data_IF_643999412320
#
_entry.id   IF_643999412320
#
_cell.length_a   1.000
_cell.length_b   1.000
_cell.length_c   1.000
_cell.angle_alpha   90.00
_cell.angle_beta   90.00
_cell.angle_gamma   90.00
#
_symmetry.space_group_name_H-M   'P 1'
#
loop_
_entity.id
_entity.type
_entity.pdbx_description
1 polymer ?
#
# COMPACT_ATOMS: atom_id res chain seq x y z
N UNK A 1 17.04 1.19 20.18
CA UNK A 1 16.24 0.15 18.88
C UNK A 1 16.97 0.00 17.54
N UNK A 2 17.42 -1.33 17.51
CA UNK A 2 17.87 -1.58 16.36
C UNK A 2 17.25 -1.59 14.95
N UNK A 3 17.56 -0.53 14.66
CA UNK A 3 16.75 0.10 12.72
C UNK A 3 16.46 -0.86 11.64
N UNK A 4 17.39 -2.30 12.09
CA UNK A 4 16.83 -3.43 11.28
C UNK A 4 15.73 -4.00 12.03
N UNK A 5 15.33 -3.87 13.04
CA UNK A 5 14.51 -4.72 13.71
C UNK A 5 13.15 -4.11 13.15
N UNK A 6 13.41 -2.89 13.07
CA UNK A 6 11.81 -1.89 13.05
C UNK A 6 11.78 -1.97 11.67
N UNK A 7 12.48 -1.80 10.44
CA UNK A 7 12.11 -1.85 9.33
C UNK A 7 11.43 -3.85 9.08
N UNK A 8 12.58 -4.54 9.36
CA UNK A 8 12.07 -5.73 9.42
C UNK A 8 10.45 -6.26 10.06
N UNK A 9 10.08 -5.50 11.16
CA UNK A 9 8.52 -5.79 11.48
C UNK A 9 7.84 -4.89 10.42
N UNK A 10 7.98 -3.59 10.32
CA UNK A 10 7.00 -2.52 9.39
C UNK A 10 7.03 -3.70 8.16
N UNK A 11 7.70 -4.41 7.40
CA UNK A 11 7.84 -5.28 6.44
C UNK A 11 6.36 -6.17 6.71
N UNK A 12 7.43 -7.28 7.58
CA UNK A 12 6.36 -8.31 7.83
C UNK A 12 4.86 -7.99 8.37
N UNK A 13 4.83 -6.71 9.07
CA UNK A 13 3.56 -6.40 9.71
C UNK A 13 2.96 -5.88 8.38
N UNK A 14 3.12 -5.01 7.96
CA UNK A 14 2.51 -4.37 6.36
C UNK A 14 2.02 -5.41 5.25
N UNK A 15 2.98 -6.87 5.20
CA UNK A 15 2.39 -8.12 4.27
C UNK A 15 0.96 -8.56 4.83
N UNK A 16 1.47 -8.37 6.38
CA UNK A 16 0.37 -9.57 7.02
C UNK A 16 -0.95 -8.70 7.14
N UNK A 17 -0.62 -7.50 7.05
CA UNK A 17 -2.00 -6.28 6.71
C UNK A 17 -2.49 -6.37 5.46
N UNK A 18 -1.77 -6.51 4.23
CA UNK A 18 -2.07 -6.88 2.31
C UNK A 18 -2.98 -7.90 2.58
N UNK A 19 -3.06 -9.35 3.29
CA UNK A 19 -3.60 -10.32 3.38
C UNK A 19 -4.83 -10.30 3.55
N UNK A 20 -4.54 -9.24 5.14
CA UNK A 20 -6.24 -8.87 5.59
C UNK A 20 -7.36 -8.00 4.97
N UNK A 21 -6.59 -7.10 3.99
CA UNK A 21 -7.13 -6.06 3.05
C UNK A 21 -7.93 -7.03 1.60
N UNK A 22 -7.29 -8.76 1.76
CA UNK A 22 -7.80 -9.31 0.07
C UNK A 22 -6.12 -9.17 -0.89
N UNK A 23 -5.60 -9.25 -0.52
CA UNK A 23 -4.05 -8.76 -1.48
C UNK A 23 -3.49 -9.90 -1.31
N UNK A 24 -3.40 -10.82 -2.17
CA UNK A 24 -2.68 -12.22 -2.31
C UNK A 24 -1.24 -11.86 -2.91
N UNK A 25 -0.41 -12.89 -2.34
CA UNK A 25 0.81 -13.01 -3.36
C UNK A 25 1.28 -12.15 -4.74
N UNK A 26 1.98 -11.60 -4.67
CA UNK A 26 2.48 -10.77 -5.68
C UNK A 26 3.93 -11.44 -6.79
N UNK A 27 3.52 -11.80 -7.65
CA UNK A 27 4.63 -12.42 -9.10
C UNK A 27 4.84 -11.30 -9.88
N UNK A 28 4.30 -10.39 -10.19
CA UNK A 28 4.90 -9.38 -10.97
C UNK A 28 5.76 -8.37 -11.32
N UNK A 29 6.41 -8.01 -9.97
CA UNK A 29 7.63 -7.21 -9.73
C UNK A 29 8.06 -7.32 -8.30
N UNK A 30 9.21 -6.92 -7.84
CA UNK A 30 9.63 -6.73 -6.74
C UNK A 30 8.74 -5.69 -5.30
N UNK A 31 8.04 -6.61 -5.11
CA UNK A 31 6.51 -5.86 -4.05
C UNK A 31 6.61 -6.34 -3.12
N UNK A 32 6.34 -5.59 -1.98
CA UNK A 32 5.99 -5.97 -0.63
C UNK A 32 4.93 -6.92 -0.43
N UNK A 33 4.43 -7.47 -1.53
CA UNK A 33 3.77 -9.05 -1.36
C UNK A 33 4.21 -10.05 -2.07
N UNK A 34 5.43 -10.05 -2.67
CA UNK A 34 5.85 -11.11 -2.82
C UNK A 34 5.45 -12.46 -1.89
N UNK A 35 5.65 -13.22 -2.06
CA UNK A 35 5.90 -14.94 -1.19
C UNK A 35 7.08 -14.92 -1.07
N UNK A 36 7.16 -16.10 -0.16
CA UNK A 36 8.78 -16.36 0.12
C UNK A 36 8.07 -17.56 0.61
N UNK A 37 9.36 -18.79 0.56
CA UNK A 37 9.68 -20.00 0.59
C UNK A 37 10.71 -19.90 1.96
N UNK A 38 11.28 -19.21 2.45
CA UNK A 38 12.23 -19.31 3.41
C UNK A 38 12.83 -17.85 3.80
N UNK A 39 12.92 -17.53 4.95
CA UNK A 39 13.54 -16.20 5.75
C UNK A 39 14.15 -15.49 4.79
N UNK A 40 15.26 -15.86 4.43
CA UNK A 40 16.64 -14.92 3.50
C UNK A 40 15.53 -14.21 2.43
N UNK A 41 14.50 -15.04 2.06
CA UNK A 41 13.72 -14.49 0.46
C UNK A 41 12.91 -12.79 0.99
N UNK A 42 12.56 -13.39 2.23
CA UNK A 42 12.07 -12.06 3.14
C UNK A 42 12.38 -11.01 3.19
N UNK A 43 13.67 -10.93 4.06
CA UNK A 43 14.57 -9.82 4.14
C UNK A 43 15.12 -9.63 2.71
N UNK A 44 14.74 -10.02 1.90
CA UNK A 44 15.43 -9.33 0.16
C UNK A 44 14.24 -8.66 -0.31
N UNK A 45 12.73 -8.64 0.22
CA UNK A 45 12.08 -8.40 -0.22
C UNK A 45 11.66 -6.62 -0.03
N UNK A 46 10.87 -5.67 -0.97
CA UNK A 46 10.56 -4.61 -1.34
C UNK A 46 9.96 -4.07 0.04
N UNK A 47 10.18 -2.87 0.86
CA UNK A 47 9.31 -2.32 1.65
C UNK A 47 7.89 -1.71 0.98
N UNK A 48 7.81 -1.73 -0.47
CA UNK A 48 6.93 -0.87 -1.11
C UNK A 48 6.12 -1.95 -2.02
N UNK A 49 4.53 -1.64 -2.00
CA UNK A 49 3.96 -2.38 -3.13
C UNK A 49 4.49 -2.30 -4.53
N UNK A 50 4.63 -2.51 -5.34
CA UNK A 50 4.52 -2.77 -6.85
C UNK A 50 2.80 -1.95 -7.36
N UNK A 51 3.35 -1.31 -8.69
CA UNK A 51 2.15 -0.49 -8.99
C UNK A 51 1.13 -1.44 -9.17
N UNK A 52 1.09 -2.95 -9.42
CA UNK A 52 -0.34 -3.43 -9.62
C UNK A 52 -1.06 -3.68 -7.93
N UNK A 53 -0.18 -3.86 -6.71
CA UNK A 53 -1.05 -4.09 -5.97
C UNK A 53 -1.19 -2.71 -4.81
N UNK A 54 -0.39 -1.32 -5.32
CA UNK A 54 -0.65 -0.57 -5.10
C UNK A 54 -1.71 0.13 -5.61
N UNK A 55 -2.36 -0.50 -6.40
CA UNK A 55 -3.63 0.06 -7.31
C UNK A 55 -4.76 -1.04 -6.95
N UNK A 56 -4.53 -2.23 -6.30
CA UNK A 56 -5.54 -2.89 -6.10
C UNK A 56 -5.81 -2.32 -4.29
N UNK A 57 -4.73 -1.89 -3.81
CA UNK A 57 -4.81 -1.16 -2.74
C UNK A 57 -5.46 0.78 -2.40
N UNK A 58 -5.35 1.36 -3.10
CA UNK A 58 -5.91 2.37 -3.43
C UNK A 58 -7.11 2.31 -4.11
N UNK A 59 -8.00 1.05 -4.62
CA UNK A 59 -9.14 0.88 -5.21
C UNK A 59 -9.83 0.65 -3.85
N UNK A 60 -9.35 0.24 -2.72
CA UNK A 60 -9.85 -0.50 -1.43
C UNK A 60 -10.04 1.08 -0.64
N UNK A 61 -9.07 1.62 -0.23
CA UNK A 61 -8.93 2.24 0.90
C UNK A 61 -9.06 3.93 0.08
N UNK A 62 -8.60 4.02 -1.14
CA UNK A 62 -9.21 5.71 -1.72
C UNK A 62 -8.08 6.69 -0.98
N UNK A 63 -7.12 6.71 -1.11
CA UNK A 63 -6.04 7.64 -0.72
C UNK A 63 -4.67 8.23 -2.26
N UNK A 64 -4.63 9.69 -1.77
CA UNK A 64 -3.64 10.16 -2.65
C UNK A 64 -2.31 9.19 -2.73
N UNK A 65 -1.80 8.81 -3.98
CA UNK A 65 -0.70 8.34 -4.24
C UNK A 65 0.71 9.39 -3.30
N UNK A 66 1.02 10.28 -3.92
CA UNK A 66 1.75 11.13 -3.52
C UNK A 66 2.03 11.55 -2.35
N UNK A 67 0.62 11.63 -1.57
CA UNK A 67 0.14 12.36 -0.33
C UNK A 67 0.82 10.78 0.77
N UNK A 68 0.41 9.71 0.44
CA UNK A 68 1.72 8.28 0.89
C UNK A 68 2.85 8.59 0.69
N UNK A 69 3.51 8.67 -0.10
CA UNK A 69 5.03 8.44 -0.77
C UNK A 69 5.52 9.37 0.41
N UNK A 70 4.83 11.03 0.63
CA UNK A 70 5.85 12.15 1.50
C UNK A 70 5.61 11.69 2.47
N UNK A 71 4.30 11.19 3.42
CA UNK A 71 4.23 10.39 5.00
C UNK A 71 5.61 9.47 4.75
N UNK A 72 5.44 7.96 4.04
CA UNK A 72 6.39 7.38 4.23
C UNK A 72 7.99 7.70 3.75
N UNK A 73 8.36 8.84 2.82
CA UNK A 73 9.35 9.65 3.15
C UNK A 73 9.95 9.92 4.34
N UNK A 74 9.00 10.32 5.30
CA UNK A 74 9.46 11.26 6.63
C UNK A 74 9.73 10.14 7.49
N UNK A 75 8.76 9.22 7.30
CA UNK A 75 8.87 8.27 8.45
C UNK A 75 10.09 7.41 8.08
N UNK A 76 10.62 7.05 6.84
CA UNK A 76 11.63 6.22 6.61
C UNK A 76 12.89 7.18 7.15
N UNK A 77 12.96 8.92 6.84
CA UNK A 77 13.88 9.55 7.26
C UNK A 77 14.15 9.43 8.96
N UNK A 78 13.28 9.84 9.27
CA UNK A 78 13.40 9.90 11.09
C UNK A 78 13.59 8.77 11.40
N UNK A 79 13.66 6.91 10.88
CA UNK A 79 14.06 6.20 11.32
C UNK A 79 15.11 5.49 10.83
N UNK A 80 16.14 6.47 9.63
CA UNK A 80 17.41 6.49 9.26
C UNK A 80 17.01 4.98 8.58
N UNK A 81 16.06 4.83 7.76
CA UNK A 81 15.91 4.10 6.69
C UNK A 81 16.89 4.41 4.82
N UNK A 82 17.75 4.59 4.86
CA UNK A 82 18.62 5.28 4.21
C UNK A 82 18.05 4.65 2.03
N UNK A 83 17.99 3.39 2.23
CA UNK A 83 17.98 2.68 1.03
C UNK A 83 16.75 2.77 0.50
N UNK A 84 15.17 2.92 1.64
CA UNK A 84 14.13 2.93 1.46
C UNK A 84 14.00 4.59 0.70
N UNK A 85 14.35 5.38 1.68
CA UNK A 85 14.25 6.87 1.84
C UNK A 85 14.87 7.06 0.42
N UNK A 86 16.40 6.88 -0.32
CA UNK A 86 16.18 7.14 -1.48
C UNK A 86 15.61 6.60 -2.64
N UNK A 87 14.84 5.08 -2.43
CA UNK A 87 14.06 5.29 -3.39
C UNK A 87 12.63 6.15 -3.48
N UNK A 88 12.11 6.21 -2.39
CA UNK A 88 11.04 7.15 -2.29
C UNK A 88 10.93 8.51 -2.73
N UNK A 89 12.53 9.30 -2.62
CA UNK A 89 13.23 10.11 -2.74
C UNK A 89 12.53 10.35 -4.97
N UNK A 90 13.06 9.29 -5.32
CA UNK A 90 13.43 9.09 -7.03
C UNK A 90 12.00 8.95 -7.50
N UNK A 91 10.88 8.48 -6.59
CA UNK A 91 10.22 8.10 -6.70
C UNK A 91 8.77 9.13 -6.87
N UNK A 92 9.16 9.66 -5.74
CA UNK A 92 8.14 11.10 -5.72
C UNK A 92 8.77 12.16 -7.02
N UNK A 93 9.82 12.26 -7.29
CA UNK A 93 10.47 13.53 -8.59
C UNK A 93 10.05 12.99 -9.68
N UNK A 94 9.22 11.48 -9.99
CA UNK A 94 8.98 11.09 -11.51
C UNK A 94 7.44 11.63 -11.12
N UNK A 95 6.75 11.27 -9.94
CA UNK A 95 5.44 11.45 -9.79
C UNK A 95 4.97 12.91 -9.75
N UNK A 96 6.13 13.59 -9.43
CA UNK A 96 5.07 15.25 -9.34
C UNK A 96 6.00 15.99 -10.41
N UNK A 97 6.71 15.28 -11.24
CA UNK A 97 6.85 16.07 -12.87
C UNK A 97 6.08 15.28 -13.48
N UNK A 98 5.51 14.31 -13.48
CA UNK A 98 4.36 13.79 -14.37
C UNK A 98 3.01 14.46 -13.98
N UNK A 99 3.11 15.20 -12.96
CA UNK A 99 1.93 15.46 -12.84
C UNK A 99 1.40 17.21 -13.57
N UNK A 100 1.43 17.01 -15.05
CA UNK A 100 0.21 17.79 -14.85
C UNK A 100 -0.99 18.38 -14.44
N UNK A 101 -1.17 19.37 -14.00
CA UNK A 101 -2.38 19.76 -13.16
C UNK A 101 -3.94 19.42 -13.70
N UNK A 102 -4.48 18.33 -12.79
CA UNK A 102 -5.66 17.87 -12.98
C UNK A 102 -6.17 17.27 -11.76
N UNK A 103 -7.15 18.19 -11.59
CA UNK A 103 -7.91 18.39 -10.05
C UNK A 103 -8.97 17.31 -10.77
N UNK A 104 -8.58 16.15 -9.46
CA UNK A 104 -10.16 15.30 -9.13
C UNK A 104 -10.72 15.96 -8.54
N UNK A 105 -12.18 16.11 -9.57
CA UNK A 105 -13.38 16.26 -8.87
C UNK A 105 -14.26 15.38 -7.76
N UNK A 106 -13.98 16.13 -6.97
CA UNK A 106 -14.54 15.26 -5.50
C UNK A 106 -16.36 14.91 -6.24
N UNK A 107 -15.94 13.67 -5.97
CA UNK A 107 -17.38 12.89 -5.77
C UNK A 107 -18.43 12.89 -4.58
N UNK A 108 -19.56 13.66 -5.20
CA UNK A 108 -20.62 14.55 -4.27
C UNK A 108 -21.18 13.31 -4.57
N UNK A 109 -21.09 12.34 -3.78
CA UNK A 109 -22.07 11.21 -3.37
C UNK A 109 -23.36 11.65 -2.59
N UNK A 110 -24.37 12.19 -3.21
CA UNK A 110 -25.51 12.30 -2.78
C UNK A 110 -26.28 11.10 -2.09
N UNK A 111 -26.67 11.02 -0.66
CA UNK A 111 -27.11 9.65 -0.44
C UNK A 111 -28.73 8.94 -1.52
N UNK A 112 -28.04 7.69 -2.01
CA UNK A 112 -29.59 7.15 -2.00
C UNK A 112 -28.94 6.01 -1.31
N UNK A 113 -30.65 5.94 -0.09
CA UNK A 113 -30.54 5.51 0.70
C UNK A 113 -30.33 3.46 0.25
N UNK A 114 -29.92 2.70 0.49
CA UNK A 114 -30.01 1.46 0.59
C UNK A 114 -31.05 0.88 1.70
N UNK A 115 -32.26 0.97 1.14
CA UNK A 115 -34.00 0.00 1.45
C UNK A 115 -32.56 -1.90 1.75
N UNK A 116 -32.49 -1.72 3.59
CA UNK A 116 -32.84 -3.64 4.00
C UNK A 116 -33.66 -3.85 3.46
N UNK A 117 -34.19 -4.21 3.34
CA UNK A 117 -35.15 -5.66 2.73
C UNK A 117 -35.01 -6.76 3.23
N UNK A 118 -35.30 -7.02 4.63
CA UNK A 118 -35.06 -8.95 5.00
C UNK A 118 -36.04 -9.56 4.33
N UNK A 119 -35.46 -10.64 3.69
CA UNK A 119 -36.06 -11.69 3.53
C UNK A 119 -35.14 -12.97 3.67
N UNK A 120 -35.84 -13.47 4.69
CA UNK A 120 -35.44 -14.98 5.57
C UNK A 120 -35.95 -15.99 4.95
N UNK A 121 -34.49 -16.54 4.23
CA UNK A 121 -34.51 -17.58 3.31
C UNK A 121 -34.82 -18.63 4.49
N UNK A 122 -36.44 -19.02 4.12
CA UNK A 122 -36.85 -20.48 4.58
C UNK A 122 -36.19 -21.63 4.94
N UNK A 123 -35.64 -22.41 5.76
CA UNK A 123 -35.15 -23.73 5.79
C UNK A 123 -36.11 -24.91 5.15
N UNK A 124 -36.15 -25.83 4.39
CA UNK A 124 -36.51 -26.70 3.74
C UNK A 124 -35.78 -27.90 3.92
#
# INVERSE_FOLDING_TARGET
>A
MSTIILLRSCRLLTHEIGHLLGIDHCIYYDCLMNGSGHLEEDFSQSLFLCPVDLRKLSKLVDFDVIQRYEQMLDFCTENKFTDETDVLTKRLEILKKEKPATQTKKRSNNGDEVKRSSKRLKKK
#
